data_IF_655218915183
#
_entry.id   IF_655218915183
#
_cell.length_a   1.000
_cell.length_b   1.000
_cell.length_c   1.000
_cell.angle_alpha   90.00
_cell.angle_beta   90.00
_cell.angle_gamma   90.00
#
_symmetry.space_group_name_H-M   'P 1'
#
loop_
_entity.id
_entity.type
_entity.pdbx_description
1 polymer ?
#
# COMPACT_ATOMS: atom_id res chain seq x y z
N UNK A 1 11.93 22.18 -15.98
CA UNK A 1 10.69 23.16 -14.71
C UNK A 1 10.66 21.91 -13.39
N UNK A 2 10.74 22.58 -11.96
CA UNK A 2 10.32 21.43 -11.14
C UNK A 2 9.10 20.57 -11.39
N UNK A 3 8.77 19.48 -11.30
CA UNK A 3 7.43 19.62 -11.32
C UNK A 3 6.00 19.95 -9.69
N UNK A 4 5.35 21.07 -10.31
CA UNK A 4 4.56 21.79 -9.09
C UNK A 4 4.29 20.32 -8.08
N UNK A 5 4.46 20.34 -6.91
CA UNK A 5 4.19 20.08 -5.36
C UNK A 5 2.02 20.26 -5.61
N UNK A 6 2.07 18.45 -5.40
CA UNK A 6 0.58 18.30 -5.73
C UNK A 6 0.09 19.00 -4.18
N UNK A 7 -1.03 19.35 -4.57
CA UNK A 7 -1.96 19.91 -2.98
C UNK A 7 -2.34 18.94 -2.31
N UNK A 8 -3.27 18.73 -0.91
CA UNK A 8 -3.56 17.93 -0.24
C UNK A 8 -4.98 17.14 -0.67
N UNK A 9 -5.14 18.01 -1.60
CA UNK A 9 -6.99 17.79 -1.94
C UNK A 9 -6.77 16.92 -3.58
N UNK A 10 -5.81 16.89 -4.06
CA UNK A 10 -5.25 16.30 -5.29
C UNK A 10 -4.31 15.14 -4.69
N UNK A 11 -4.02 14.83 -3.62
CA UNK A 11 -3.21 13.79 -3.03
C UNK A 11 -4.63 12.74 -2.29
N UNK A 12 -5.23 13.43 -1.90
CA UNK A 12 -6.66 13.01 -1.37
C UNK A 12 -7.60 11.91 -2.45
N UNK A 13 -7.78 12.71 -3.60
CA UNK A 13 -8.42 12.25 -4.81
C UNK A 13 -7.27 11.07 -5.47
N UNK A 14 -6.34 11.38 -5.68
CA UNK A 14 -5.76 9.95 -6.33
C UNK A 14 -5.19 8.75 -4.98
N UNK A 15 -5.40 9.26 -3.66
CA UNK A 15 -5.31 7.83 -3.10
C UNK A 15 -6.77 7.24 -3.24
N UNK A 16 -7.67 8.23 -3.14
CA UNK A 16 -9.43 7.71 -3.14
C UNK A 16 -9.28 6.53 -4.64
N UNK A 17 -8.75 7.18 -5.20
CA UNK A 17 -9.02 6.18 -6.41
C UNK A 17 -8.03 5.03 -6.92
N UNK A 18 -6.43 4.68 -6.09
CA UNK A 18 -5.93 4.06 -5.43
C UNK A 18 -6.52 2.99 -4.82
N UNK A 19 -6.72 3.10 -3.95
CA UNK A 19 -7.36 1.97 -2.96
C UNK A 19 -8.20 1.20 -3.72
N UNK A 20 -8.07 -0.17 -3.05
CA UNK A 20 -8.94 -1.14 -3.41
C UNK A 20 -10.26 -1.50 -2.92
N UNK A 21 -10.42 -0.46 -1.62
CA UNK A 21 -11.57 -0.30 -0.83
C UNK A 21 -12.03 -1.94 -0.82
N UNK A 22 -11.38 -2.76 0.15
CA UNK A 22 -11.74 -4.16 0.29
C UNK A 22 -12.34 -3.76 2.46
N UNK A 23 -12.84 -2.76 2.54
CA UNK A 23 -13.34 -2.59 3.44
C UNK A 23 -12.77 -2.01 5.20
N UNK A 24 -13.02 -2.55 6.09
CA UNK A 24 -11.90 -2.39 7.15
C UNK A 24 -11.05 -3.49 7.10
N UNK A 25 -9.90 -2.93 7.75
CA UNK A 25 -8.86 -3.87 7.63
C UNK A 25 -8.68 -5.57 8.10
N UNK A 26 -9.80 -5.81 8.78
CA UNK A 26 -9.67 -7.21 9.32
C UNK A 26 -10.09 -7.88 8.04
N UNK A 27 -10.57 -7.59 7.03
CA UNK A 27 -11.40 -8.23 6.20
C UNK A 27 -10.38 -8.27 4.79
N UNK A 28 -9.49 -7.77 5.22
CA UNK A 28 -8.62 -7.52 4.10
C UNK A 28 -7.89 -8.83 3.43
N UNK A 29 -7.83 -9.96 4.67
CA UNK A 29 -7.19 -11.14 4.62
C UNK A 29 -7.97 -12.16 3.53
N UNK A 30 -9.31 -11.86 3.92
CA UNK A 30 -10.46 -12.67 3.27
C UNK A 30 -10.54 -12.39 1.77
N UNK A 31 -10.51 -10.99 1.34
CA UNK A 31 -10.78 -10.45 0.63
C UNK A 31 -9.24 -10.56 -0.47
N UNK A 32 -8.22 -10.81 -0.18
CA UNK A 32 -7.29 -11.08 -0.91
C UNK A 32 -7.18 -12.33 -1.17
N UNK A 33 -7.38 -13.28 -0.10
CA UNK A 33 -7.38 -15.07 -0.72
C UNK A 33 -8.91 -15.16 -1.09
N UNK A 34 -9.59 -14.82 -1.24
CA UNK A 34 -10.92 -14.73 -3.00
C UNK A 34 -10.29 -14.58 -3.47
N UNK A 35 -9.84 -13.31 -3.86
CA UNK A 35 -8.92 -12.16 -5.32
C UNK A 35 -7.99 -13.51 -5.53
N UNK A 36 -6.98 -13.93 -5.11
CA UNK A 36 -6.30 -15.57 -5.42
C UNK A 36 -6.60 -16.62 -5.65
N UNK A 37 -7.88 -16.82 -4.98
CA UNK A 37 -8.33 -18.44 -5.11
C UNK A 37 -9.22 -18.02 -6.67
N UNK A 38 -9.74 -16.99 -7.08
CA UNK A 38 -10.48 -16.35 -8.32
C UNK A 38 -9.46 -16.33 -9.34
N UNK A 39 -8.05 -16.18 -8.96
CA UNK A 39 -7.01 -16.00 -10.16
C UNK A 39 -6.47 -17.71 -10.65
N UNK A 40 -6.35 -18.41 -9.55
CA UNK A 40 -5.61 -19.98 -9.60
C UNK A 40 -6.64 -20.81 -9.90
N UNK A 41 -7.89 -20.26 -9.73
CA UNK A 41 -9.07 -21.27 -10.79
C UNK A 41 -8.82 -21.16 -11.96
N UNK A 42 -8.41 -19.90 -12.59
CA UNK A 42 -8.25 -19.46 -14.00
C UNK A 42 -6.69 -20.00 -14.68
N UNK A 43 -5.98 -20.51 -13.63
CA UNK A 43 -4.68 -21.06 -14.18
C UNK A 43 -3.41 -19.62 -13.32
N UNK A 44 -2.46 -20.91 -13.75
CA UNK A 44 -0.80 -19.71 -13.19
C UNK A 44 -0.90 -18.49 -14.16
N UNK A 45 -1.19 -17.91 -15.73
CA UNK A 45 -1.12 -17.16 -15.74
C UNK A 45 -1.70 -15.84 -15.25
N UNK A 46 -3.02 -16.42 -14.58
CA UNK A 46 -3.85 -15.50 -13.72
C UNK A 46 -3.29 -14.81 -12.90
N UNK A 47 -3.29 -15.93 -12.24
CA UNK A 47 -1.98 -16.05 -10.35
C UNK A 47 -1.04 -14.69 -10.68
N UNK A 48 0.09 -14.92 -11.86
CA UNK A 48 1.26 -13.93 -11.87
C UNK A 48 0.37 -12.82 -12.52
N UNK A 49 -0.49 -12.78 -13.14
CA UNK A 49 -1.36 -10.93 -13.17
C UNK A 49 -1.80 -10.35 -12.20
N UNK A 50 -2.19 -11.36 -11.14
CA UNK A 50 -2.62 -10.97 -9.94
C UNK A 50 -1.46 -10.67 -9.20
N UNK A 51 -0.68 -11.08 -8.88
CA UNK A 51 0.95 -10.89 -7.82
C UNK A 51 1.63 -9.63 -8.67
N UNK A 52 1.57 -9.58 -10.42
CA UNK A 52 1.89 -8.43 -10.55
C UNK A 52 1.21 -7.33 -10.62
N UNK A 53 -0.61 -6.95 -10.79
CA UNK A 53 -1.08 -5.84 -9.89
C UNK A 53 -0.74 -5.41 -8.45
N UNK A 54 -0.57 -6.82 -7.77
CA UNK A 54 -0.09 -6.20 -6.50
C UNK A 54 1.01 -5.70 -6.19
N UNK A 55 2.36 -5.96 -6.51
CA UNK A 55 3.73 -5.24 -6.84
C UNK A 55 3.20 -3.75 -7.31
N UNK A 56 2.01 -3.66 -8.73
CA UNK A 56 2.03 -2.15 -9.11
C UNK A 56 1.19 -1.61 -8.16
N UNK A 57 0.10 -1.74 -7.80
CA UNK A 57 -0.47 -1.53 -6.76
C UNK A 57 0.70 -0.84 -5.46
N UNK A 58 1.54 -1.26 -5.14
CA UNK A 58 2.28 -1.57 -4.10
C UNK A 58 3.19 -0.03 -4.34
N UNK A 59 3.78 -0.70 -5.66
CA UNK A 59 4.52 0.64 -5.66
C UNK A 59 3.57 1.90 -6.30
N UNK A 60 2.84 2.02 -6.41
CA UNK A 60 1.59 3.27 -6.58
C UNK A 60 1.50 3.99 -5.66
N UNK A 61 1.42 2.67 -4.12
CA UNK A 61 1.10 3.12 -3.14
C UNK A 61 2.52 4.13 -2.63
N UNK A 62 3.12 3.72 -2.88
CA UNK A 62 4.71 3.94 -2.30
C UNK A 62 5.00 5.37 -2.65
N UNK A 63 4.68 5.58 -4.17
CA UNK A 63 4.70 6.87 -4.89
C UNK A 63 3.77 7.65 -4.26
N UNK A 64 2.14 7.54 -3.61
CA UNK A 64 1.36 8.16 -3.18
C UNK A 64 2.29 8.81 -1.36
N UNK A 65 2.84 7.66 -0.59
CA UNK A 65 3.28 7.65 0.74
C UNK A 65 4.58 9.32 0.41
N UNK A 66 5.37 9.35 -1.00
CA UNK A 66 6.22 10.39 -1.29
C UNK A 66 5.81 11.34 -1.60
N UNK A 67 4.36 11.82 -2.31
CA UNK A 67 3.98 12.51 -2.05
C UNK A 67 3.40 13.56 -0.79
N UNK A 68 2.33 12.28 -0.07
CA UNK A 68 2.36 12.91 1.21
C UNK A 68 2.98 13.03 2.08
N UNK A 69 4.40 12.79 1.87
CA UNK A 69 5.95 13.47 2.42
C UNK A 69 6.64 15.13 2.28
N UNK A 70 6.38 15.00 0.78
CA UNK A 70 6.76 16.55 -0.23
C UNK A 70 5.44 17.53 0.77
N UNK A 71 4.24 16.99 0.90
CA UNK A 71 3.23 18.16 1.44
C UNK A 71 3.80 18.25 2.74
N UNK A 72 4.07 17.18 3.63
CA UNK A 72 4.61 17.33 5.10
C UNK A 72 5.81 18.11 5.49
N UNK A 73 6.64 18.18 4.55
CA UNK A 73 7.34 19.33 4.59
C UNK A 73 6.92 20.41 4.21
N UNK A 74 5.85 20.98 3.62
CA UNK A 74 5.68 22.43 3.34
C UNK A 74 5.29 23.38 4.46
N UNK A 75 5.87 24.57 4.27
CA UNK A 75 5.57 25.39 5.35
C UNK A 75 4.09 25.39 5.37
N UNK A 76 3.88 25.57 6.88
CA UNK A 76 2.40 26.21 7.23
C UNK A 76 2.45 26.92 8.38
N UNK A 77 1.44 27.24 8.54
CA UNK A 77 1.18 28.84 10.00
C UNK A 77 0.19 28.24 10.95
N UNK A 78 0.32 28.01 12.20
CA UNK A 78 -0.54 28.28 13.22
C UNK A 78 -1.91 26.98 12.95
N UNK A 79 -2.68 27.71 13.21
CA UNK A 79 -4.03 26.68 13.45
C UNK A 79 -3.99 25.90 12.02
N UNK A 80 -3.70 26.38 10.64
CA UNK A 80 -3.55 25.32 9.57
C UNK A 80 -2.26 24.12 9.64
N UNK A 81 -1.66 24.57 10.55
CA UNK A 81 -0.77 23.11 10.70
C UNK A 81 -1.40 21.75 11.69
N UNK A 82 -1.96 22.41 12.55
CA UNK A 82 -2.95 21.30 13.42
C UNK A 82 -3.84 20.57 12.03
N UNK A 83 -4.79 21.21 11.53
CA UNK A 83 -5.54 21.18 10.28
C UNK A 83 -4.83 19.90 9.57
N UNK A 84 -3.63 20.59 9.09
CA UNK A 84 -2.72 19.68 8.12
C UNK A 84 -2.48 18.52 8.78
N UNK A 85 -1.94 18.30 9.94
CA UNK A 85 -1.38 17.33 10.65
C UNK A 85 -2.23 16.25 10.71
N UNK A 86 -3.57 16.59 11.25
CA UNK A 86 -4.67 15.09 11.09
C UNK A 86 -4.58 14.70 9.82
N UNK A 87 -4.91 15.41 8.92
CA UNK A 87 -4.70 15.37 7.46
C UNK A 87 -4.14 14.33 7.16
N UNK A 88 -2.42 14.66 7.10
CA UNK A 88 -1.77 13.76 7.33
C UNK A 88 -1.62 12.69 7.29
N UNK A 89 -2.12 12.59 8.63
CA UNK A 89 -2.56 11.28 9.29
C UNK A 89 -3.30 10.24 9.36
N UNK A 90 -4.20 10.62 8.57
CA UNK A 90 -5.71 9.73 8.65
C UNK A 90 -4.86 9.33 6.73
N UNK A 91 -4.45 10.12 6.19
CA UNK A 91 -3.92 9.69 4.73
C UNK A 91 -3.02 8.81 4.67
N UNK A 92 -1.93 9.01 5.67
CA UNK A 92 -0.57 8.24 5.48
C UNK A 92 -0.68 6.97 6.61
N UNK A 93 -1.78 6.68 7.41
CA UNK A 93 -2.41 5.19 7.97
C UNK A 93 -3.27 4.75 6.87
N UNK A 94 -4.09 5.79 6.31
CA UNK A 94 -4.71 4.51 5.17
C UNK A 94 -3.50 3.96 3.52
N UNK A 95 -2.86 4.47 3.30
CA UNK A 95 -1.84 4.40 2.42
C UNK A 95 -1.24 3.63 2.80
N UNK A 96 0.09 3.75 3.95
CA UNK A 96 0.72 2.88 4.48
C UNK A 96 0.14 1.22 5.29
N UNK A 97 -0.95 1.12 6.22
CA UNK A 97 -1.76 0.54 6.29
C UNK A 97 -1.65 -0.97 5.19
N UNK A 98 -2.36 -0.14 3.76
CA UNK A 98 -2.95 -1.37 2.28
C UNK A 98 -1.45 -1.53 2.11
N UNK A 99 -0.23 -0.64 1.57
CA UNK A 99 1.12 -1.09 1.29
C UNK A 99 1.85 -2.03 1.71
N UNK A 100 1.46 -1.99 3.63
CA UNK A 100 2.61 -3.22 4.06
C UNK A 100 1.46 -4.50 4.43
N UNK A 101 0.08 -4.14 4.30
CA UNK A 101 -0.68 -5.17 3.97
C UNK A 101 0.19 -6.19 2.58
N UNK A 102 0.05 -5.32 1.21
CA UNK A 102 0.14 -6.21 0.22
C UNK A 102 1.86 -6.13 -0.33
N UNK A 103 2.76 -5.21 1.07
CA UNK A 103 4.45 -6.09 0.87
C UNK A 103 4.34 -7.55 1.64
N UNK A 104 3.62 -7.19 2.72
CA UNK A 104 3.41 -9.06 3.37
C UNK A 104 3.65 -10.01 2.56
N UNK A 105 1.89 -9.63 1.83
CA UNK A 105 1.38 -10.99 1.22
C UNK A 105 2.03 -11.18 -0.37
N UNK A 106 3.07 -10.31 -0.77
CA UNK A 106 4.00 -10.26 -2.08
C UNK A 106 5.16 -11.14 -1.35
N UNK A 107 6.16 -10.76 0.51
CA UNK A 107 6.93 -11.13 0.82
C UNK A 107 7.01 -13.05 1.03
N UNK A 108 5.26 -13.22 1.25
CA UNK A 108 4.63 -14.37 1.71
C UNK A 108 4.66 -15.30 0.74
N UNK A 109 4.24 -15.23 -0.62
CA UNK A 109 3.94 -16.53 -1.79
C UNK A 109 5.34 -15.80 -2.36
N UNK A 110 6.02 -14.93 -2.23
CA UNK A 110 6.90 -14.51 -3.39
C UNK A 110 8.38 -14.50 -2.57
N UNK A 111 9.09 -14.66 -1.55
CA UNK A 111 9.75 -14.56 -0.87
C UNK A 111 11.17 -14.15 -1.68
N UNK A 112 12.24 -13.31 -1.08
CA UNK A 112 13.15 -12.31 -1.50
C UNK A 112 14.13 -13.48 -1.61
N UNK A 113 14.22 -14.14 -0.17
CA UNK A 113 14.98 -15.37 0.13
C UNK A 113 14.61 -16.42 0.21
N UNK A 114 14.94 -17.73 -0.71
CA UNK A 114 14.44 -18.80 -0.25
C UNK A 114 14.32 -19.24 0.61
N UNK A 115 12.93 -19.79 0.98
CA UNK A 115 12.43 -20.73 2.73
C UNK A 115 13.77 -21.44 3.17
N UNK A 116 14.62 -22.20 2.08
CA UNK A 116 15.40 -23.27 2.44
C UNK A 116 16.44 -22.90 3.15
N UNK A 117 16.98 -21.37 3.08
CA UNK A 117 17.60 -20.81 3.96
C UNK A 117 17.75 -19.51 5.68
N UNK A 118 16.33 -20.23 5.83
CA UNK A 118 15.25 -19.66 6.73
C UNK A 118 15.55 -20.84 8.14
N UNK A 119 15.71 -21.99 7.32
CA UNK A 119 15.70 -23.13 8.71
C UNK A 119 17.00 -23.11 9.40
N UNK A 120 17.57 -21.78 10.68
CA UNK A 120 18.33 -22.06 11.53
C UNK A 120 18.10 -21.12 12.90
N UNK A 121 16.89 -21.23 12.66
CA UNK A 121 16.73 -20.89 14.54
C UNK A 121 15.19 -21.37 15.45
N UNK A 122 15.41 -22.39 15.99
CA UNK A 122 14.87 -22.80 17.02
C UNK A 122 13.09 -23.42 17.20
N UNK A 123 13.21 -24.54 17.38
CA UNK A 123 12.49 -25.53 18.10
C UNK A 123 12.57 -25.31 19.97
N UNK A 124 11.65 -24.74 19.89
CA UNK A 124 11.37 -25.23 21.92
C UNK A 124 10.30 -25.39 21.69
#
# INVERSE_FOLDING_TARGET
GDPKAKSMAEVRLLIGQWQYCWGPINLWEKMFNEKLWAAQDRGSGSVNDFFSQCETHTTNGRQLLNELKTIAYSPCNGRQARDKCIQLHDLLSAVLSEVRFFEVKLDEYAPAVPLSRMSSTRYY
#
